data_IF_935474318264
#
_entry.id   IF_935474318264
#
_cell.length_a   1.000
_cell.length_b   1.000
_cell.length_c   1.000
_cell.angle_alpha   90.00
_cell.angle_beta   90.00
_cell.angle_gamma   90.00
#
_symmetry.space_group_name_H-M   'P 1'
#
loop_
_entity.id
_entity.type
_entity.pdbx_description
1 polymer ?
#
# COMPACT_ATOMS: atom_id res chain seq x y z
N UNK A 1 -5.43 -8.17 -1.74
CA UNK A 1 -6.32 -7.14 -1.47
C UNK A 1 -4.51 -6.18 -1.45
N UNK A 2 -5.21 -4.85 -2.08
CA UNK A 2 -4.08 -3.64 -2.12
C UNK A 2 -3.89 -2.84 -0.62
N UNK A 3 -2.94 -2.81 0.42
CA UNK A 3 -2.26 -2.45 1.46
C UNK A 3 -3.43 -1.24 1.82
N UNK A 4 -3.79 -0.07 1.01
CA UNK A 4 -4.59 0.49 0.47
C UNK A 4 -5.88 0.40 1.17
N UNK A 5 -6.44 -0.66 0.63
CA UNK A 5 -8.44 -1.54 0.51
C UNK A 5 -7.88 -1.69 2.07
N UNK A 6 -7.28 -2.32 2.48
CA UNK A 6 -6.99 -3.07 3.66
C UNK A 6 -7.15 -2.08 4.90
N UNK A 7 -6.31 -0.80 4.56
CA UNK A 7 -6.33 0.64 5.05
C UNK A 7 -7.65 1.18 5.77
N UNK A 8 -8.18 1.48 4.62
CA UNK A 8 -9.65 1.81 4.21
C UNK A 8 -10.77 1.06 4.55
N UNK A 9 -10.45 -0.47 4.73
CA UNK A 9 -11.83 -0.99 4.91
C UNK A 9 -11.63 -1.06 7.21
N UNK A 10 -10.58 -1.62 7.04
CA UNK A 10 -10.22 -0.83 8.64
C UNK A 10 -10.68 0.31 9.22
N UNK A 11 -10.09 1.26 8.63
CA UNK A 11 -10.71 2.96 8.65
C UNK A 11 -12.11 2.98 9.19
N UNK A 12 -12.43 2.17 7.96
CA UNK A 12 -14.19 2.58 7.97
C UNK A 12 -14.54 1.68 9.29
N UNK A 13 -14.02 0.33 9.47
CA UNK A 13 -15.02 -0.20 10.75
C UNK A 13 -14.36 0.47 12.00
N UNK A 14 -13.46 1.18 12.10
CA UNK A 14 -13.11 2.16 13.28
C UNK A 14 -13.98 3.28 13.07
N UNK A 15 -14.09 4.20 12.23
CA UNK A 15 -15.17 5.20 12.18
C UNK A 15 -16.84 4.80 12.75
N UNK A 16 -16.93 3.89 12.40
CA UNK A 16 -18.75 3.17 12.72
C UNK A 16 -18.67 3.32 14.04
N UNK A 17 -17.93 3.00 14.96
CA UNK A 17 -17.71 3.21 16.63
C UNK A 17 -17.42 4.45 17.06
N UNK A 18 -16.96 5.41 16.41
CA UNK A 18 -15.90 6.34 17.07
C UNK A 18 -14.98 6.28 17.31
N UNK A 19 -14.19 4.80 17.30
CA UNK A 19 -12.97 4.59 17.67
C UNK A 19 -11.40 4.99 16.74
N UNK A 20 -11.72 5.89 16.21
CA UNK A 20 -10.96 6.54 14.78
C UNK A 20 -9.77 7.62 15.67
N UNK A 21 -9.97 8.09 16.75
CA UNK A 21 -9.00 8.68 17.87
C UNK A 21 -7.99 8.67 18.82
N UNK A 22 -7.75 6.85 18.44
CA UNK A 22 -6.72 6.18 19.27
C UNK A 22 -5.67 5.94 17.76
N UNK A 23 -5.50 7.15 16.91
CA UNK A 23 -4.97 6.24 15.78
C UNK A 23 -3.09 6.21 16.11
N UNK A 24 -2.99 6.84 17.61
CA UNK A 24 -1.18 6.82 17.25
C UNK A 24 -1.09 5.40 17.89
N UNK A 25 -2.06 5.02 19.01
CA UNK A 25 -2.09 3.47 19.34
C UNK A 25 -1.97 2.10 18.45
N UNK A 26 -3.21 2.32 17.39
CA UNK A 26 -2.84 1.70 16.28
C UNK A 26 -1.59 1.81 15.54
N UNK A 27 -0.92 2.68 15.17
CA UNK A 27 0.71 2.79 14.72
C UNK A 27 1.23 2.01 15.07
N UNK A 28 1.44 2.23 16.38
CA UNK A 28 2.36 1.38 17.47
C UNK A 28 1.82 0.15 17.61
N UNK A 29 1.19 -0.64 17.67
CA UNK A 29 -0.04 -2.22 17.63
C UNK A 29 0.58 -2.43 16.28
N UNK A 30 0.48 -1.91 15.41
CA UNK A 30 0.84 -2.59 13.74
C UNK A 30 2.34 -2.46 14.00
N UNK A 31 3.14 -1.89 14.53
CA UNK A 31 4.95 -1.98 14.51
C UNK A 31 4.92 -2.81 15.32
N UNK A 32 4.36 -2.71 16.01
CA UNK A 32 4.70 -4.39 17.74
C UNK A 32 4.27 -5.21 16.63
N UNK A 33 3.45 -5.78 16.03
CA UNK A 33 2.73 -6.71 15.43
C UNK A 33 3.45 -7.42 13.98
N UNK A 34 4.31 -6.33 13.22
CA UNK A 34 5.26 -6.26 12.52
C UNK A 34 6.39 -7.02 13.48
N UNK A 35 6.88 -6.64 14.13
CA UNK A 35 7.85 -7.52 14.73
C UNK A 35 7.70 -8.17 15.35
N UNK A 36 6.79 -8.77 15.64
CA UNK A 36 6.38 -10.23 16.01
C UNK A 36 6.24 -11.38 14.69
N UNK A 37 5.42 -10.21 14.04
CA UNK A 37 5.35 -11.36 12.23
C UNK A 37 6.42 -11.89 11.93
N UNK A 38 7.64 -10.81 11.80
CA UNK A 38 8.46 -10.78 11.51
C UNK A 38 9.60 -11.99 12.00
N UNK A 39 9.62 -12.08 13.89
CA UNK A 39 10.01 -13.37 14.18
C UNK A 39 9.36 -14.62 14.05
N UNK A 40 7.90 -14.53 13.81
CA UNK A 40 7.30 -15.96 13.72
C UNK A 40 6.93 -16.54 12.80
N UNK A 41 7.09 -15.80 11.66
CA UNK A 41 6.38 -16.12 10.15
C UNK A 41 7.46 -16.18 9.49
N UNK A 42 7.68 -17.46 8.48
CA UNK A 42 8.76 -18.01 7.58
C UNK A 42 8.21 -17.33 6.30
N UNK A 43 6.32 -18.20 5.96
CA UNK A 43 5.67 -18.09 5.23
C UNK A 43 4.55 -18.20 5.11
N UNK A 44 3.60 -17.17 4.06
CA UNK A 44 2.32 -17.33 4.14
C UNK A 44 1.46 -18.39 4.46
N UNK A 45 0.36 -18.25 5.97
CA UNK A 45 -0.32 -19.50 6.51
C UNK A 45 -1.56 -19.52 5.47
N UNK A 46 -2.42 -18.83 4.56
CA UNK A 46 -3.22 -18.50 4.07
C UNK A 46 -2.65 -18.64 2.60
N UNK A 47 -2.15 -19.50 1.95
CA UNK A 47 -1.90 -20.09 0.98
C UNK A 47 -2.78 -20.84 0.00
N UNK A 48 -2.59 -20.53 -1.62
CA UNK A 48 -3.59 -21.29 -2.52
C UNK A 48 -4.61 -20.11 -2.94
N UNK A 49 -5.59 -21.03 -3.88
CA UNK A 49 -6.46 -20.00 -4.46
C UNK A 49 -8.04 -19.41 -3.43
N UNK A 50 -8.22 -20.58 -2.43
CA UNK A 50 -9.14 -20.27 -1.64
C UNK A 50 -9.59 -19.38 -0.87
N UNK A 51 -8.38 -18.57 -0.43
CA UNK A 51 -8.32 -17.30 0.61
C UNK A 51 -9.08 -15.94 -0.18
N UNK A 52 -8.48 -16.42 -1.66
CA UNK A 52 -8.71 -15.43 -2.90
C UNK A 52 -10.29 -15.44 -3.09
N UNK A 53 -10.76 -16.43 -3.00
CA UNK A 53 -12.86 -17.12 -3.55
C UNK A 53 -13.17 -16.51 -2.61
N UNK A 54 -12.55 -16.93 -1.08
CA UNK A 54 -13.76 -16.80 -0.02
C UNK A 54 -14.01 -15.11 0.01
N UNK A 55 -12.46 -14.63 0.49
CA UNK A 55 -12.29 -13.28 0.51
C UNK A 55 -13.08 -12.56 -0.81
N UNK A 56 -12.82 -12.62 -1.85
CA UNK A 56 -13.70 -11.80 -2.83
C UNK A 56 -15.34 -11.97 -2.80
N UNK A 57 -16.19 -13.81 -2.32
CA UNK A 57 -17.31 -13.33 -1.84
C UNK A 57 -17.77 -12.61 -1.11
N UNK A 58 -17.12 -12.66 0.17
CA UNK A 58 -17.57 -11.75 1.35
C UNK A 58 -17.08 -10.24 1.49
N UNK A 59 -16.21 -10.00 0.39
CA UNK A 59 -15.99 -8.67 -0.09
C UNK A 59 -17.43 -7.82 -1.02
N UNK A 60 -18.18 -9.07 -2.04
CA UNK A 60 -18.99 -8.44 -2.49
C UNK A 60 -20.11 -8.68 -1.41
N UNK A 61 -20.10 -9.28 -0.49
CA UNK A 61 -21.41 -9.45 -0.50
C UNK A 61 -21.61 -8.76 1.52
N UNK A 62 -20.16 -7.99 1.78
CA UNK A 62 -20.02 -7.14 2.84
C UNK A 62 -20.48 -5.68 1.72
N UNK A 63 -19.96 -5.34 0.80
CA UNK A 63 -20.04 -4.20 0.17
C UNK A 63 -21.45 -3.84 -0.44
N UNK A 64 -22.15 -5.10 -0.49
CA UNK A 64 -23.66 -4.78 -0.81
C UNK A 64 -24.36 -4.92 0.50
N UNK A 65 -23.97 -5.65 1.40
CA UNK A 65 -24.72 -5.17 2.54
C UNK A 65 -24.63 -3.10 3.14
N UNK A 66 -22.99 -3.28 2.90
CA UNK A 66 -23.39 -1.46 3.24
C UNK A 66 -23.84 -0.51 2.12
N UNK A 67 -23.72 -0.62 0.54
CA UNK A 67 -24.32 0.03 0.33
C UNK A 67 -25.89 0.51 0.39
N UNK A 68 -26.97 -1.20 0.51
CA UNK A 68 -27.97 -1.50 0.81
C UNK A 68 -28.38 -0.85 2.12
N UNK A 69 -27.78 -0.09 3.17
CA UNK A 69 -28.06 -0.03 4.00
C UNK A 69 -28.39 -1.04 5.69
N UNK A 70 -28.33 -2.10 5.48
CA UNK A 70 -28.84 -3.32 6.29
C UNK A 70 -27.33 -3.52 6.68
N UNK A 71 -27.38 -3.63 7.83
CA UNK A 71 -26.37 -4.76 8.73
C UNK A 71 -24.58 -3.93 8.47
N UNK A 72 -24.74 -2.55 8.47
CA UNK A 72 -23.96 -1.62 7.85
C UNK A 72 -22.28 -1.78 8.47
N UNK A 73 -22.68 -1.93 10.12
CA UNK A 73 -21.89 -2.09 10.89
C UNK A 73 -21.39 -3.45 11.39
N UNK A 74 -22.19 -4.55 11.25
CA UNK A 74 -21.10 -5.97 10.91
C UNK A 74 -20.82 -5.99 9.69
N UNK A 75 -21.29 -5.76 8.75
CA UNK A 75 -20.69 -5.51 7.00
C UNK A 75 -19.03 -4.81 7.72
N UNK A 76 -19.02 -3.39 7.90
CA UNK A 76 -17.86 -2.85 8.02
C UNK A 76 -16.31 -3.65 8.92
N UNK A 77 -17.16 -4.68 10.06
CA UNK A 77 -16.28 -5.26 10.72
C UNK A 77 -15.88 -6.59 10.64
N UNK A 78 -16.89 -7.06 9.88
CA UNK A 78 -16.41 -8.07 8.94
C UNK A 78 -15.53 -7.72 7.87
N UNK A 79 -15.49 -7.48 7.27
CA UNK A 79 -14.66 -6.31 6.04
C UNK A 79 -13.36 -6.58 6.82
N UNK A 80 -13.29 -5.33 7.45
CA UNK A 80 -12.29 -4.88 8.46
C UNK A 80 -11.23 -6.18 9.21
N UNK A 81 -12.28 -7.03 9.19
CA UNK A 81 -11.18 -8.00 10.18
C UNK A 81 -10.90 -9.24 8.89
N UNK A 82 -11.68 -9.41 8.16
CA UNK A 82 -11.08 -9.97 6.56
C UNK A 82 -9.87 -9.43 6.38
N UNK A 83 -10.21 -7.83 6.15
CA UNK A 83 -8.55 -7.43 5.82
C UNK A 83 -7.29 -7.73 6.22
N UNK A 84 -7.87 -7.64 7.82
CA UNK A 84 -6.50 -7.61 8.55
C UNK A 84 -5.97 -8.78 8.76
N UNK A 85 -6.78 -10.06 8.87
CA UNK A 85 -6.39 -11.57 8.51
C UNK A 85 -5.64 -11.66 6.99
N UNK A 86 -6.13 -11.24 6.39
CA UNK A 86 -5.35 -11.86 5.08
C UNK A 86 -4.47 -10.97 4.57
N UNK A 87 -3.96 -9.48 4.92
CA UNK A 87 -2.44 -8.82 5.22
C UNK A 87 -1.78 -9.87 6.12
N UNK A 88 -1.80 -10.51 7.43
CA UNK A 88 -1.14 -10.86 8.20
C UNK A 88 -1.11 -12.54 7.78
N UNK A 89 -1.81 -12.81 7.15
CA UNK A 89 -1.50 -14.38 6.85
C UNK A 89 -1.40 -15.01 5.29
N UNK A 90 -1.84 -14.08 4.34
CA UNK A 90 -1.35 -14.12 3.05
C UNK A 90 -0.52 -13.67 2.55
N UNK A 91 0.31 -12.37 3.03
CA UNK A 91 1.73 -11.85 2.25
C UNK A 91 2.47 -12.81 2.54
N UNK A 92 3.68 -12.87 1.28
CA UNK A 92 4.87 -13.71 1.46
C UNK A 92 5.61 -12.93 2.30
N UNK A 93 5.17 -12.14 2.78
CA UNK A 93 5.99 -11.01 3.41
C UNK A 93 5.30 -10.58 4.93
N UNK A 94 4.71 -11.26 5.63
CA UNK A 94 4.03 -11.31 7.07
C UNK A 94 3.84 -9.97 7.80
N UNK A 95 5.10 -9.49 8.09
CA UNK A 95 5.16 -8.25 9.21
C UNK A 95 5.21 -7.05 7.52
N UNK A 96 5.77 -7.14 6.37
CA UNK A 96 5.60 -5.91 5.28
C UNK A 96 4.47 -5.28 5.92
N UNK A 97 3.44 -6.18 5.33
CA UNK A 97 1.99 -5.30 5.65
C UNK A 97 1.40 -4.76 6.74
N UNK A 98 2.15 -5.28 7.76
CA UNK A 98 2.15 -4.56 9.35
C UNK A 98 2.78 -3.40 9.01
N UNK A 99 3.81 -3.43 8.99
CA UNK A 99 4.47 -2.24 8.91
C UNK A 99 4.37 -1.03 7.90
N UNK A 100 3.38 -1.38 6.61
CA UNK A 100 3.06 -0.38 5.84
C UNK A 100 1.64 0.18 6.38
N UNK A 101 0.80 -0.55 7.49
CA UNK A 101 -0.18 -0.38 7.75
C UNK A 101 0.42 0.83 9.40
N UNK A 102 1.25 0.45 9.91
CA UNK A 102 1.80 1.60 11.06
C UNK A 102 2.51 2.63 10.30
N UNK A 103 2.66 2.29 8.99
CA UNK A 103 3.69 3.67 8.16
C UNK A 103 2.00 4.98 7.81
N UNK A 104 0.85 4.00 7.61
CA UNK A 104 -0.29 4.73 6.96
C UNK A 104 -1.12 5.63 8.33
N UNK A 105 -0.93 4.67 9.33
CA UNK A 105 -1.35 5.37 10.70
C UNK A 105 -0.53 6.65 11.49
N UNK A 106 0.67 6.23 11.37
CA UNK A 106 1.77 7.30 11.58
C UNK A 106 1.39 8.51 10.72
N UNK A 107 1.10 8.05 9.44
CA UNK A 107 0.71 10.00 8.52
C UNK A 107 -0.60 10.58 9.61
N UNK A 108 -1.83 9.75 9.77
CA UNK A 108 -2.56 10.26 10.44
C UNK A 108 -2.19 10.80 12.24
N UNK A 109 -1.34 10.04 12.76
CA UNK A 109 -1.12 10.91 14.31
C UNK A 109 0.54 12.35 13.74
N UNK A 110 1.21 12.11 12.96
CA UNK A 110 1.53 13.52 12.38
C UNK A 110 0.84 14.69 11.72
N UNK A 111 -0.10 14.08 10.94
CA UNK A 111 -1.50 15.23 10.67
C UNK A 111 -2.03 16.14 12.00
N UNK A 112 -2.01 14.94 13.13
CA UNK A 112 -2.93 15.22 14.22
C UNK A 112 -1.89 16.28 15.04
N UNK A 113 -0.31 16.10 15.30
CA UNK A 113 0.62 16.84 15.90
C UNK A 113 0.56 18.03 15.48
N UNK A 114 0.37 18.11 13.81
CA UNK A 114 0.55 19.80 13.31
C UNK A 114 -0.62 20.78 13.17
N UNK A 115 -1.72 19.78 13.76
CA UNK A 115 -3.18 20.68 13.99
C UNK A 115 -2.62 20.98 15.81
N UNK A 116 -2.17 20.23 16.43
CA UNK A 116 -2.12 20.38 17.49
C UNK A 116 -2.76 19.43 18.48
N UNK A 117 -3.68 18.94 17.95
CA UNK A 117 -4.41 18.09 18.30
C UNK A 117 -3.66 16.31 18.79
N UNK A 118 -2.85 16.50 19.07
CA UNK A 118 -1.66 15.15 19.72
C UNK A 118 -0.38 15.07 19.98
N UNK A 119 0.00 14.26 20.08
CA UNK A 119 1.78 14.41 21.12
C UNK A 119 2.63 14.03 19.42
N UNK A 120 3.60 14.24 19.81
CA UNK A 120 4.91 14.03 19.07
C UNK A 120 4.91 12.28 19.39
N UNK A 121 5.31 11.54 19.96
CA UNK A 121 5.82 10.51 20.68
C UNK A 121 5.21 9.71 19.87
N UNK A 122 4.06 9.40 19.46
CA UNK A 122 3.90 7.72 18.59
C UNK A 122 4.43 7.99 17.54
N UNK A 123 4.62 8.58 16.92
CA UNK A 123 5.28 9.15 15.50
C UNK A 123 6.43 8.51 15.58
N UNK A 124 7.57 9.29 16.49
CA UNK A 124 8.62 8.71 17.35
C UNK A 124 8.73 6.47 17.20
N UNK A 125 7.85 6.41 18.09
CA UNK A 125 7.24 5.61 18.48
C UNK A 125 7.31 4.29 17.34
N UNK A 126 6.47 4.47 16.22
CA UNK A 126 6.00 3.87 15.19
C UNK A 126 7.19 3.86 14.66
N UNK A 127 7.66 4.88 14.10
CA UNK A 127 9.00 5.25 13.22
C UNK A 127 9.84 3.68 13.95
N UNK A 128 9.95 3.95 14.71
CA UNK A 128 11.17 3.42 15.28
C UNK A 128 10.87 1.59 15.45
N UNK A 129 9.78 1.07 15.54
CA UNK A 129 9.50 -0.51 15.75
C UNK A 129 8.79 -0.36 14.16
N UNK A 130 8.76 0.34 13.09
CA UNK A 130 8.45 0.07 11.45
C UNK A 130 10.27 -0.24 10.79
N UNK A 131 11.14 1.00 11.46
CA UNK A 131 12.62 0.76 11.26
C UNK A 131 13.23 -0.76 11.70
N UNK A 132 12.82 -0.83 12.59
CA UNK A 132 13.58 -2.38 13.57
C UNK A 132 12.66 -3.50 12.84
N UNK A 133 11.78 -3.23 12.60
CA UNK A 133 11.32 -4.39 12.22
C UNK A 133 11.46 -6.21 10.96
N UNK A 134 12.71 -5.52 10.20
CA UNK A 134 13.17 -6.30 9.70
C UNK A 134 14.71 -7.05 10.05
N UNK A 135 14.88 -6.29 11.61
CA UNK A 135 16.56 -6.58 12.29
C UNK A 135 16.65 -8.41 12.81
N UNK A 136 15.30 -9.13 13.18
CA UNK A 136 15.22 -9.93 13.60
C UNK A 136 14.39 -10.78 12.85
N UNK A 137 13.81 -10.30 11.12
CA UNK A 137 12.93 -11.39 10.98
C UNK A 137 13.48 -12.29 10.55
N UNK A 138 12.90 -13.46 10.09
CA UNK A 138 13.39 -14.77 9.65
C UNK A 138 13.66 -14.54 8.42
N UNK A 139 12.96 -13.47 7.34
CA UNK A 139 12.94 -13.05 5.88
C UNK A 139 13.97 -12.34 5.50
N UNK A 140 14.74 -11.54 6.65
CA UNK A 140 16.18 -10.66 6.73
C UNK A 140 16.99 -11.21 5.55
N UNK A 141 17.24 -12.54 5.41
CA UNK A 141 18.09 -13.01 3.86
C UNK A 141 18.17 -11.90 2.63
N UNK A 142 16.68 -12.07 2.31
CA UNK A 142 16.28 -11.42 1.46
C UNK A 142 16.63 -9.89 0.90
N UNK A 143 17.24 -9.33 -0.21
CA UNK A 143 18.03 -8.40 -0.63
C UNK A 143 17.24 -7.14 -0.23
N UNK A 144 16.06 -6.96 -0.70
CA UNK A 144 14.87 -5.67 -0.49
C UNK A 144 14.49 -5.50 0.71
N UNK A 145 14.84 -6.69 1.66
CA UNK A 145 13.90 -6.46 3.21
C UNK A 145 15.26 -6.90 4.23
N UNK A 146 16.55 -6.84 3.71
CA UNK A 146 17.98 -6.69 4.62
C UNK A 146 17.77 -5.23 5.37
N UNK A 147 17.97 -5.32 6.74
CA UNK A 147 17.83 -3.90 7.69
C UNK A 147 18.54 -2.70 6.67
N UNK A 148 19.78 -3.08 6.56
CA UNK A 148 20.52 -1.89 6.01
C UNK A 148 19.92 -1.21 4.58
N UNK A 149 18.52 -2.07 3.78
CA UNK A 149 18.44 -1.44 2.20
C UNK A 149 16.63 -0.96 2.91
N UNK A 150 16.20 -1.35 4.09
CA UNK A 150 15.34 -1.33 4.43
C UNK A 150 15.49 -0.10 5.34
N UNK A 151 16.18 0.41 6.12
CA UNK A 151 16.02 1.49 7.37
C UNK A 151 16.56 2.57 5.66
N UNK A 152 17.69 2.47 4.73
CA UNK A 152 17.96 3.48 3.97
C UNK A 152 16.84 3.68 3.14
N UNK A 153 15.58 2.47 2.43
CA UNK A 153 14.58 3.01 1.63
C UNK A 153 13.53 3.67 2.55
N UNK A 154 13.54 3.51 4.02
CA UNK A 154 12.50 4.09 4.94
C UNK A 154 13.12 5.58 5.11
N UNK A 155 14.20 5.82 5.10
CA UNK A 155 15.33 7.57 5.35
C UNK A 155 14.71 8.19 3.79
N UNK A 156 15.03 7.71 2.94
CA UNK A 156 14.79 8.30 1.50
C UNK A 156 13.43 8.39 1.39
N UNK A 157 12.39 7.80 2.26
CA UNK A 157 10.89 7.79 2.09
C UNK A 157 10.43 8.79 2.93
N UNK A 158 10.87 8.80 4.20
CA UNK A 158 11.03 10.07 4.83
C UNK A 158 11.24 11.31 4.58
N UNK A 159 12.79 11.01 3.85
CA UNK A 159 13.02 12.36 3.16
C UNK A 159 12.35 13.09 1.96
N UNK A 160 11.83 12.29 0.79
CA UNK A 160 10.57 12.49 -0.29
C UNK A 160 10.01 13.04 0.71
N UNK A 161 9.24 12.43 1.26
CA UNK A 161 7.91 12.90 2.23
C UNK A 161 7.82 14.58 2.39
N UNK A 162 8.93 14.55 3.06
CA UNK A 162 9.46 15.97 3.80
C UNK A 162 9.68 16.92 2.86
N UNK A 163 10.54 16.76 2.35
CA UNK A 163 10.57 17.63 0.62
C UNK A 163 9.26 17.82 0.08
N UNK A 164 8.33 16.73 -0.16
CA UNK A 164 7.34 17.40 -0.93
C UNK A 164 6.10 18.07 0.02
N UNK A 165 5.98 17.46 1.35
CA UNK A 165 5.46 18.88 1.93
C UNK A 165 6.32 20.46 2.86
N UNK A 166 7.24 20.28 2.13
CA UNK A 166 8.13 21.71 2.10
C UNK A 166 7.64 22.14 0.88
N UNK A 167 7.53 21.91 -0.37
CA UNK A 167 6.75 22.26 -1.59
C UNK A 167 5.81 22.44 -1.17
N UNK A 168 4.37 21.97 -0.70
CA UNK A 168 3.32 22.02 -0.39
C UNK A 168 3.17 23.19 -1.01
N UNK A 169 3.53 24.51 -0.54
CA UNK A 169 2.84 25.64 -0.99
C UNK A 169 3.15 26.26 -2.81
N UNK A 170 4.16 25.45 -3.43
CA UNK A 170 4.85 25.87 -4.20
C UNK A 170 4.02 25.10 -5.27
N UNK A 171 4.42 26.04 -6.53
CA UNK A 171 3.33 25.01 -7.98
C UNK A 171 4.23 23.83 -8.46
N UNK A 172 3.30 22.29 -8.28
CA UNK A 172 4.29 21.50 -8.64
C UNK A 172 4.39 21.39 -10.17
N UNK A 173 5.01 20.96 -10.60
CA UNK A 173 4.94 21.17 -12.37
C UNK A 173 4.05 19.77 -13.02
N UNK A 174 3.85 20.25 -14.25
CA UNK A 174 2.94 19.34 -14.70
C UNK A 174 3.30 18.17 -15.07
N UNK A 175 4.61 17.53 -15.44
CA UNK A 175 5.17 16.17 -15.53
C UNK A 175 4.84 15.35 -14.07
N UNK A 176 5.38 16.19 -13.01
CA UNK A 176 4.64 15.11 -11.91
C UNK A 176 3.39 14.74 -11.15
N UNK A 177 2.63 15.89 -11.77
CA UNK A 177 1.20 15.40 -11.79
C UNK A 177 0.94 14.43 -12.26
N UNK A 178 1.25 14.61 -13.69
CA UNK A 178 1.22 13.32 -14.69
C UNK A 178 1.31 11.87 -14.64
N UNK A 179 2.60 12.00 -13.64
CA UNK A 179 2.81 10.98 -13.11
C UNK A 179 1.86 10.01 -12.00
N UNK A 180 1.82 11.24 -11.40
CA UNK A 180 0.38 10.88 -10.24
C UNK A 180 -0.33 10.23 -10.40
N UNK A 181 -0.72 11.27 -11.80
CA UNK A 181 -2.10 10.28 -12.75
C UNK A 181 -2.19 9.05 -13.41
N UNK A 182 -0.97 8.64 -13.46
CA UNK A 182 -0.92 7.54 -14.40
C UNK A 182 -0.39 6.63 -13.49
N UNK A 183 0.24 6.64 -12.54
CA UNK A 183 0.82 6.15 -10.95
C UNK A 183 0.38 4.53 -10.48
N UNK A 184 -1.04 4.28 -10.71
CA UNK A 184 -1.71 3.50 -10.59
C UNK A 184 -2.10 2.20 -11.89
N UNK A 185 -1.92 2.98 -12.72
CA UNK A 185 -1.66 2.04 -14.42
C UNK A 185 -0.30 1.65 -14.13
N UNK A 186 0.80 2.24 -14.04
CA UNK A 186 2.08 1.90 -13.66
C UNK A 186 2.75 0.96 -12.42
N UNK A 187 1.70 0.87 -11.59
CA UNK A 187 1.40 0.05 -10.40
C UNK A 187 1.14 -1.85 -10.93
N UNK A 188 0.26 -1.76 -11.63
CA UNK A 188 -0.26 -2.75 -12.54
C UNK A 188 0.44 -3.41 -13.27
N UNK A 189 1.18 -2.38 -14.53
CA UNK A 189 1.36 -2.62 -15.50
C UNK A 189 2.97 -3.57 -15.51
N UNK A 190 3.76 -2.68 -14.43
CA UNK A 190 4.94 -2.79 -14.49
C UNK A 190 5.60 -3.99 -14.02
N UNK A 191 4.93 -5.04 -13.07
CA UNK A 191 5.51 -6.71 -13.16
C UNK A 191 4.55 -7.47 -14.46
N UNK A 192 4.05 -7.32 -14.85
CA UNK A 192 3.65 -8.21 -16.30
C UNK A 192 4.29 -7.67 -16.94
N UNK A 193 4.93 -6.27 -17.30
CA UNK A 193 5.61 -6.35 -18.74
C UNK A 193 6.95 -6.83 -18.41
N UNK A 194 7.56 -6.38 -16.82
CA UNK A 194 8.88 -7.59 -16.29
C UNK A 194 9.03 -8.59 -16.81
N UNK A 195 8.23 -9.78 -16.85
CA UNK A 195 7.98 -10.59 -16.74
C UNK A 195 7.98 -11.10 -18.14
N UNK A 196 7.70 -10.18 -18.83
CA UNK A 196 7.98 -10.81 -20.28
C UNK A 196 9.21 -10.47 -20.57
N UNK A 197 10.17 -9.90 -20.52
CA UNK A 197 11.42 -8.96 -20.95
C UNK A 197 12.26 -10.24 -20.72
N UNK A 198 12.26 -11.47 -19.59
CA UNK A 198 13.18 -12.60 -20.04
C UNK A 198 12.38 -13.21 -21.24
N UNK A 199 11.46 -13.22 -21.63
CA UNK A 199 10.66 -14.18 -22.51
C UNK A 199 11.22 -14.06 -23.92
N UNK A 200 11.03 -12.59 -23.89
CA UNK A 200 11.34 -12.04 -25.61
C UNK A 200 12.73 -11.97 -25.57
N UNK A 201 13.75 -11.90 -24.80
CA UNK A 201 15.47 -11.37 -24.68
C UNK A 201 16.17 -12.07 -24.16
N UNK A 202 15.62 -13.15 -23.39
CA UNK A 202 16.01 -13.70 -22.24
C UNK A 202 16.74 -13.83 -21.10
N UNK A 203 18.18 -14.00 -21.01
CA UNK A 203 18.72 -13.44 -19.30
C UNK A 203 19.23 -12.05 -19.77
N UNK A 204 19.07 -11.36 -19.56
CA UNK A 204 19.15 -10.09 -19.65
C UNK A 204 20.40 -9.61 -18.39
N UNK A 205 21.10 -10.97 -17.81
CA UNK A 205 22.45 -10.44 -16.95
C UNK A 205 23.89 -10.66 -18.05
N UNK A 206 23.54 -11.55 -19.21
CA UNK A 206 24.74 -11.36 -20.46
C UNK A 206 24.84 -10.73 -21.62
N UNK A 207 23.96 -9.29 -21.46
CA UNK A 207 23.86 -8.62 -22.21
C UNK A 207 24.42 -7.38 -22.10
N UNK A 208 25.16 -6.47 -23.06
CA UNK A 208 25.77 -5.89 -23.15
C UNK A 208 25.04 -4.74 -22.55
N UNK A 209 26.06 -3.44 -21.87
CA UNK A 209 25.60 -2.39 -20.75
C UNK A 209 24.93 -1.70 -22.14
N UNK A 210 24.97 -1.38 -23.03
CA UNK A 210 24.60 -0.73 -23.87
C UNK A 210 22.95 -1.04 -24.85
N UNK A 211 23.17 -2.50 -24.43
CA UNK A 211 21.40 -3.61 -24.23
C UNK A 211 20.59 -3.52 -23.29
N UNK A 212 21.33 -3.31 -22.57
CA UNK A 212 20.77 -3.13 -21.06
C UNK A 212 19.89 -1.78 -20.79
N UNK A 213 20.45 -0.44 -21.69
CA UNK A 213 20.52 0.81 -21.23
C UNK A 213 19.16 0.49 -22.34
N UNK A 214 19.12 0.31 -23.54
CA UNK A 214 18.47 0.54 -24.29
C UNK A 214 17.25 -0.33 -24.49
N UNK A 215 17.03 -1.60 -23.38
CA UNK A 215 15.83 -2.42 -23.50
C UNK A 215 15.27 -1.87 -21.96
N UNK A 216 15.75 -0.89 -21.07
CA UNK A 216 15.21 -0.56 -19.63
C UNK A 216 14.87 0.88 -20.19
N UNK A 217 15.49 1.63 -21.19
CA UNK A 217 14.84 2.54 -21.53
C UNK A 217 13.25 2.67 -22.28
N UNK A 218 13.60 1.50 -23.44
CA UNK A 218 12.29 0.72 -24.25
C UNK A 218 11.31 0.31 -23.27
N UNK A 219 11.42 -0.08 -22.00
CA UNK A 219 10.58 -0.85 -21.29
C UNK A 219 9.87 0.33 -20.64
N UNK A 220 10.66 1.31 -19.80
CA UNK A 220 10.17 2.60 -19.48
C UNK A 220 9.46 3.17 -20.12
N UNK A 221 9.55 3.27 -21.17
CA UNK A 221 8.86 3.83 -22.28
C UNK A 221 7.68 3.14 -22.62
N UNK A 222 8.09 2.17 -22.50
CA UNK A 222 6.49 1.45 -23.29
C UNK A 222 5.63 1.51 -21.59
N UNK A 223 5.71 0.91 -20.88
CA UNK A 223 5.07 1.10 -19.35
C UNK A 223 4.93 2.39 -19.11
N UNK A 224 5.46 3.44 -19.70
CA UNK A 224 4.74 5.17 -19.14
C UNK A 224 3.43 5.30 -20.49
N UNK A 225 3.41 4.75 -21.86
CA UNK A 225 2.54 4.70 -22.40
C UNK A 225 1.49 4.26 -22.50
N UNK A 226 1.90 2.75 -22.49
CA UNK A 226 0.29 1.67 -21.97
C UNK A 226 -0.07 2.01 -20.42
N UNK A 227 0.63 2.74 -20.04
CA UNK A 227 0.12 3.34 -18.46
C UNK A 227 -0.89 4.27 -19.04
N UNK A 228 -0.43 5.52 -19.85
CA UNK A 228 -1.24 6.61 -19.78
C UNK A 228 -2.26 6.29 -20.61
N UNK A 229 -2.27 5.12 -21.60
CA UNK A 229 -3.49 4.45 -22.44
C UNK A 229 -4.34 3.99 -21.36
N UNK A 230 -4.20 2.96 -20.60
CA UNK A 230 -5.08 2.80 -19.36
C UNK A 230 -5.73 3.32 -18.88
N UNK A 231 -4.91 4.77 -18.36
CA UNK A 231 -5.41 5.68 -17.38
C UNK A 231 -6.31 6.47 -18.50
N UNK A 232 -6.31 6.78 -19.30
CA UNK A 232 -7.16 7.78 -20.45
C UNK A 232 -8.10 6.86 -20.81
N UNK A 233 -8.24 5.92 -20.96
CA UNK A 233 -9.24 4.52 -21.82
C UNK A 233 -10.35 4.21 -20.41
N UNK A 234 -9.58 4.06 -19.61
CA UNK A 234 -9.86 2.97 -18.14
C UNK A 234 -10.14 3.67 -17.13
N UNK A 235 -9.44 4.49 -16.53
CA UNK A 235 -9.27 5.11 -15.37
C UNK A 235 -9.79 6.44 -15.16
N UNK A 236 -9.60 7.52 -15.93
CA UNK A 236 -10.23 8.13 -15.54
C UNK A 236 -11.93 8.35 -16.14
N UNK A 237 -12.29 7.72 -17.09
CA UNK A 237 -13.30 7.67 -17.68
C UNK A 237 -14.38 6.64 -16.56
N UNK A 238 -13.89 5.67 -15.68
CA UNK A 238 -14.41 5.12 -14.55
C UNK A 238 -14.34 5.99 -13.38
N UNK A 239 -13.38 6.44 -13.08
CA UNK A 239 -13.42 7.68 -12.20
C UNK A 239 -14.74 8.89 -12.05
N UNK A 240 -14.65 9.21 -13.26
CA UNK A 240 -15.74 10.56 -13.89
C UNK A 240 -17.75 9.49 -13.63
N UNK A 241 -17.44 8.35 -13.68
CA UNK A 241 -18.62 7.90 -13.42
C UNK A 241 -18.61 7.57 -11.78
N UNK A 242 -17.94 7.04 -11.47
CA UNK A 242 -17.80 6.90 -10.11
C UNK A 242 -18.47 8.35 -9.06
N UNK A 243 -17.77 9.77 -9.19
CA UNK A 243 -18.06 10.36 -8.93
C UNK A 243 -19.35 10.92 -9.21
N UNK A 244 -20.34 10.86 -10.20
CA UNK A 244 -21.21 11.03 -10.59
C UNK A 244 -22.23 10.21 -10.07
N UNK A 245 -21.79 8.87 -9.88
CA UNK A 245 -23.34 7.88 -9.00
C UNK A 245 -23.18 8.39 -7.44
N UNK A 246 -21.91 8.85 -6.93
CA UNK A 246 -21.74 9.41 -5.59
C UNK A 246 -22.51 10.69 -5.85
N UNK A 247 -22.69 11.79 -6.29
CA UNK A 247 -23.46 12.90 -6.64
C UNK A 247 -25.20 12.87 -6.14
N UNK A 248 -25.55 11.29 -6.86
CA UNK A 248 -27.03 11.41 -6.92
C UNK A 248 -27.35 10.30 -5.54
N UNK A 249 -26.44 9.99 -4.76
CA UNK A 249 -26.98 9.19 -3.51
C UNK A 249 -26.50 9.85 -2.10
N UNK A 250 -25.89 10.78 -2.52
CA UNK A 250 -26.12 12.06 -1.61
C UNK A 250 -26.87 13.28 -1.55
#
# INVERSE_FOLDING_TARGET
MSYEMVFYLLVTALFVRGIHRASGVYAIVFGAIAIVAGIVFDSPILGGPWPAIISGALFLTGLTCLLSGNFRTTAAYALGLMAVILLLFSGYVPWFGAAILAVMFTGTTLYRWEHGTGPFWPVLASAALVAISPVWSIQAGWWWVQPQVWITTLALAAATFAAARALRDRTIPRTLVWLGLVSYSVYLLHHPLLRLLPEFFGDLRYLTLTTRLALGTGYLTTLLLLSWATYRLVEGPAQRLGKRLARRTA
#
